data_IF_934177668629
#
_entry.id   IF_934177668629
#
_cell.length_a   1.000
_cell.length_b   1.000
_cell.length_c   1.000
_cell.angle_alpha   90.00
_cell.angle_beta   90.00
_cell.angle_gamma   90.00
#
_symmetry.space_group_name_H-M   'P 1'
#
loop_
_entity.id
_entity.type
_entity.pdbx_description
1 polymer ?
#
# COMPACT_ATOMS: atom_id res chain seq x y z
N UNK A 1 9.72 1.90 -26.27
CA UNK A 1 10.18 1.24 -24.80
C UNK A 1 9.42 0.76 -24.12
N UNK A 2 9.23 -0.17 -23.69
CA UNK A 2 8.64 -0.84 -22.09
C UNK A 2 8.30 0.20 -21.39
N UNK A 3 7.55 0.34 -20.79
CA UNK A 3 6.84 0.50 -19.83
C UNK A 3 7.13 -0.44 -18.02
N UNK A 4 7.41 0.45 -16.94
CA UNK A 4 7.84 -0.59 -15.71
C UNK A 4 5.87 -0.71 -15.94
N UNK A 5 5.32 -2.11 -15.86
CA UNK A 5 4.13 -2.29 -14.57
C UNK A 5 4.31 -2.63 -13.62
N UNK A 6 2.91 -2.44 -12.82
CA UNK A 6 2.49 -2.61 -11.54
C UNK A 6 1.39 -3.34 -11.63
N UNK A 7 1.34 -4.79 -10.77
CA UNK A 7 -0.02 -5.54 -10.69
C UNK A 7 0.23 -5.84 -9.19
N UNK A 8 -1.20 -5.68 -9.03
CA UNK A 8 -1.40 -5.63 -7.49
C UNK A 8 -1.93 -7.37 -6.86
N UNK A 9 -1.95 -8.04 -6.33
CA UNK A 9 -2.14 -9.53 -6.01
C UNK A 9 -2.78 -9.18 -4.86
N UNK A 10 -4.19 -10.09 -4.69
CA UNK A 10 -5.05 -10.15 -3.70
C UNK A 10 -5.09 -11.77 -3.44
N UNK A 11 -5.04 -11.95 -1.97
CA UNK A 11 -4.75 -13.08 -1.86
C UNK A 11 -6.12 -13.88 -1.26
N UNK A 12 -7.59 -12.60 -0.76
CA UNK A 12 -8.64 -13.27 -0.86
C UNK A 12 -9.36 -12.16 -1.17
N UNK A 13 -10.23 -12.31 -1.94
CA UNK A 13 -10.31 -13.32 -3.21
C UNK A 13 -9.18 -12.96 -3.79
N UNK A 14 -8.69 -14.64 -4.50
CA UNK A 14 -7.48 -14.56 -5.40
C UNK A 14 -7.65 -13.63 -6.82
N UNK A 15 -6.82 -13.08 -6.47
CA UNK A 15 -6.61 -12.23 -8.03
C UNK A 15 -5.01 -11.31 -8.12
N UNK A 16 -5.13 -11.20 -9.31
CA UNK A 16 -3.72 -10.25 -9.62
C UNK A 16 -4.22 -9.55 -11.03
N UNK A 17 -4.27 -7.90 -11.03
CA UNK A 17 -4.57 -7.32 -11.42
C UNK A 17 -3.71 -6.33 -12.28
N UNK A 18 -3.57 -5.64 -13.42
CA UNK A 18 -2.63 -4.62 -13.75
C UNK A 18 -3.08 -3.40 -13.03
N UNK A 19 -2.50 -2.59 -12.34
CA UNK A 19 -2.65 -0.91 -12.15
C UNK A 19 -2.16 -0.55 -13.40
N UNK A 20 -3.17 -0.26 -14.36
CA UNK A 20 -2.84 0.77 -15.70
C UNK A 20 -3.42 2.11 -15.10
N UNK A 21 -4.01 2.36 -14.60
CA UNK A 21 -4.76 3.50 -14.05
C UNK A 21 -3.57 4.41 -13.46
N UNK A 22 -2.59 3.69 -12.79
CA UNK A 22 -1.80 4.17 -12.28
C UNK A 22 -0.64 5.28 -12.86
N UNK A 23 0.27 6.20 -12.37
CA UNK A 23 0.81 7.21 -12.98
C UNK A 23 1.86 6.67 -12.23
N UNK A 24 3.31 6.47 -12.89
CA UNK A 24 4.50 6.32 -11.96
C UNK A 24 5.01 7.83 -12.11
N UNK A 25 5.06 8.32 -10.35
CA UNK A 25 6.11 10.04 -10.95
C UNK A 25 7.73 9.91 -10.48
N UNK A 26 7.31 8.86 -9.67
CA UNK A 26 9.36 8.81 -9.28
C UNK A 26 9.18 7.24 -9.11
N UNK A 27 10.72 6.77 -9.18
CA UNK A 27 11.49 5.58 -9.20
C UNK A 27 12.73 5.43 -8.78
N UNK A 28 13.30 4.62 -7.87
CA UNK A 28 14.48 4.31 -7.26
C UNK A 28 14.62 3.25 -6.99
N UNK A 29 15.83 2.93 -6.38
CA UNK A 29 16.05 1.09 -5.38
C UNK A 29 15.18 1.09 -4.74
N UNK A 30 14.60 2.09 -3.96
CA UNK A 30 13.75 2.57 -2.10
C UNK A 30 12.40 2.42 -2.35
N UNK A 31 12.01 3.13 -3.51
CA UNK A 31 10.79 3.40 -3.43
C UNK A 31 10.13 3.84 -4.54
N UNK A 32 8.60 3.74 -5.14
CA UNK A 32 7.99 3.63 -6.21
C UNK A 32 6.38 5.13 -5.42
N UNK A 33 6.84 5.81 -6.32
CA UNK A 33 5.56 6.98 -6.05
C UNK A 33 4.59 6.80 -7.39
N UNK A 34 3.42 6.74 -7.04
CA UNK A 34 2.61 6.78 -8.20
C UNK A 34 1.38 7.44 -8.36
N UNK A 35 0.95 8.18 -9.06
CA UNK A 35 -1.10 9.10 -8.89
C UNK A 35 -1.94 8.28 -9.52
N UNK A 36 -3.02 8.27 -8.97
CA UNK A 36 -4.32 7.35 -9.13
C UNK A 36 -5.62 8.02 -9.16
N UNK A 37 -6.38 7.48 -10.31
CA UNK A 37 -7.33 7.80 -9.60
C UNK A 37 -8.39 6.82 -9.89
N UNK A 38 -9.25 6.80 -8.87
CA UNK A 38 -10.61 5.76 -8.27
C UNK A 38 -11.50 5.62 -9.59
N UNK A 39 -11.26 4.24 -10.36
CA UNK A 39 -12.32 4.17 -11.46
C UNK A 39 -13.59 3.67 -10.90
N UNK A 40 -13.59 3.02 -9.89
CA UNK A 40 -14.80 3.00 -9.30
C UNK A 40 -15.00 3.61 -8.02
N UNK A 41 -15.87 4.56 -7.60
CA UNK A 41 -15.45 5.26 -6.70
C UNK A 41 -16.42 4.50 -5.13
N UNK A 42 -15.24 4.37 -4.51
CA UNK A 42 -16.02 4.35 -3.25
C UNK A 42 -16.47 4.88 -2.63
N UNK A 43 -17.46 4.73 -1.47
CA UNK A 43 -17.87 5.92 -0.77
C UNK A 43 -16.74 6.72 -0.22
N UNK A 44 -16.77 8.20 -1.03
CA UNK A 44 -15.82 9.27 -0.93
C UNK A 44 -14.20 9.29 -1.52
N UNK A 45 -14.10 7.92 -1.15
CA UNK A 45 -12.51 7.79 -2.40
C UNK A 45 -12.34 8.10 -3.25
N UNK A 46 -11.87 9.53 -4.49
CA UNK A 46 -11.80 9.56 -5.39
C UNK A 46 -10.59 9.71 -6.16
N UNK A 47 -9.12 10.37 -5.79
CA UNK A 47 -8.13 9.59 -6.21
C UNK A 47 -7.21 9.68 -4.93
N UNK A 48 -5.70 10.02 -5.22
CA UNK A 48 -4.46 9.35 -4.33
C UNK A 48 -3.70 9.56 -5.13
N UNK A 49 -2.53 9.35 -4.29
CA UNK A 49 -0.79 9.19 -4.93
C UNK A 49 -0.38 7.85 -3.48
N UNK A 50 0.41 7.39 -3.55
CA UNK A 50 0.52 6.04 -2.99
C UNK A 50 2.54 5.80 -3.18
N UNK A 51 3.03 5.72 -2.10
CA UNK A 51 4.73 5.45 -2.28
C UNK A 51 4.81 3.81 -1.70
N UNK A 52 5.26 3.11 -2.81
CA UNK A 52 5.46 1.78 -2.26
C UNK A 52 7.02 1.77 -1.58
N UNK A 53 6.83 1.34 -0.41
CA UNK A 53 8.51 1.22 0.39
C UNK A 53 8.91 -0.62 -0.25
N UNK A 54 9.90 -0.61 -1.11
CA UNK A 54 10.31 -1.79 -2.02
C UNK A 54 11.08 -2.54 -0.31
N UNK A 55 12.03 -1.98 0.55
CA UNK A 55 12.89 -3.05 1.75
C UNK A 55 11.75 -3.13 2.56
N UNK A 56 10.81 -2.28 3.48
CA UNK A 56 10.17 -1.86 4.33
C UNK A 56 9.02 -2.40 4.15
N UNK A 57 8.47 -2.69 3.21
CA UNK A 57 7.29 -3.84 2.60
C UNK A 57 6.06 -3.14 3.54
N UNK A 58 5.51 -1.88 2.80
CA UNK A 58 4.52 -1.35 2.70
C UNK A 58 4.11 -0.09 1.99
N UNK A 59 2.84 -0.23 1.53
CA UNK A 59 2.51 0.80 0.43
C UNK A 59 1.59 2.20 1.54
N UNK A 60 2.02 3.09 1.43
CA UNK A 60 1.72 4.27 2.22
C UNK A 60 0.72 5.18 1.13
N UNK A 61 -0.68 5.56 1.04
CA UNK A 61 -1.14 6.26 0.52
C UNK A 61 -1.78 7.14 0.75
N UNK A 62 -2.21 8.26 -0.44
CA UNK A 62 -2.72 9.44 0.34
C UNK A 62 -4.04 9.92 0.11
N UNK A 63 -5.16 9.41 0.36
CA UNK A 63 -6.31 9.20 0.35
C UNK A 63 -7.18 10.55 0.27
N UNK A 64 -7.75 10.98 -0.85
CA UNK A 64 -8.52 12.43 -0.67
C UNK A 64 -10.44 12.09 -1.37
N UNK A 65 -11.26 12.88 -1.06
CA UNK A 65 -12.29 13.49 -1.64
C UNK A 65 -12.05 13.65 -3.14
N UNK A 66 -13.22 14.31 -3.52
CA UNK A 66 -13.31 14.50 -5.60
C UNK A 66 -12.93 16.17 -4.74
N UNK A 67 -13.35 16.89 -3.98
CA UNK A 67 -12.87 18.40 -3.54
C UNK A 67 -11.46 18.30 -3.21
N UNK A 68 -10.85 17.28 -2.96
CA UNK A 68 -9.43 17.24 -2.64
C UNK A 68 -9.03 17.91 -1.23
N UNK A 69 -9.79 17.77 -0.11
CA UNK A 69 -10.20 17.67 1.51
C UNK A 69 -9.22 15.88 1.40
N UNK A 70 -8.42 16.08 1.93
CA UNK A 70 -7.79 14.47 3.14
C UNK A 70 -8.69 13.84 3.17
N UNK A 71 -8.78 12.64 3.07
CA UNK A 71 -9.88 11.79 3.19
C UNK A 71 -8.88 10.87 4.46
N UNK A 72 -7.67 10.11 4.51
CA UNK A 72 -6.85 9.65 5.36
C UNK A 72 -5.98 9.19 4.60
N UNK A 73 -4.95 8.67 5.50
CA UNK A 73 -3.49 7.69 4.63
C UNK A 73 -4.16 6.54 5.20
N UNK A 74 -3.67 5.74 4.11
CA UNK A 74 -4.20 4.44 4.07
C UNK A 74 -2.86 3.84 3.58
N UNK A 75 -2.45 2.50 4.86
CA UNK A 75 -1.36 1.77 4.58
C UNK A 75 -1.59 0.33 4.60
N UNK A 76 -0.78 0.07 3.60
CA UNK A 76 -1.09 -1.67 3.52
C UNK A 76 0.36 -2.21 3.42
N UNK A 77 0.12 -3.76 4.07
CA UNK A 77 1.45 -4.19 3.94
C UNK A 77 1.64 -5.50 3.32
N UNK A 78 2.68 -5.09 2.31
CA UNK A 78 3.04 -5.90 1.14
C UNK A 78 4.39 -6.70 1.12
N UNK A 79 3.98 -7.86 0.39
CA UNK A 79 5.82 -8.09 -0.54
C UNK A 79 5.45 -7.74 -1.85
N UNK A 80 6.22 -8.19 -2.35
CA UNK A 80 6.70 -8.17 -3.36
C UNK A 80 7.82 -8.82 -4.60
N UNK A 81 7.42 -9.26 -5.98
CA UNK A 81 8.24 -9.89 -6.88
C UNK A 81 8.89 -9.04 -7.97
N UNK A 82 9.67 -8.66 -8.38
CA UNK A 82 10.34 -8.03 -9.72
C UNK A 82 10.68 -8.63 -10.42
N UNK A 83 10.37 -8.33 -11.99
CA UNK A 83 10.73 -9.13 -13.12
C UNK A 83 11.73 -8.15 -13.73
N UNK A 84 13.15 -8.20 -14.07
CA UNK A 84 14.24 -7.41 -14.53
C UNK A 84 13.73 -7.97 -16.48
N UNK A 85 13.35 -8.96 -16.63
CA UNK A 85 13.42 -8.97 -18.33
C UNK A 85 11.93 -7.93 -18.96
N UNK A 86 10.92 -8.31 -17.65
CA UNK A 86 9.47 -7.39 -18.32
C UNK A 86 9.52 -5.72 -17.38
N UNK A 87 10.21 -5.59 -16.51
CA UNK A 87 10.51 -4.30 -15.66
C UNK A 87 8.94 -4.62 -15.00
N UNK A 88 8.52 -5.34 -14.31
CA UNK A 88 7.44 -5.71 -13.86
C UNK A 88 7.39 -5.92 -12.07
N UNK A 89 6.50 -5.52 -11.62
CA UNK A 89 6.52 -5.53 -10.32
C UNK A 89 5.45 -5.92 -9.85
N UNK A 90 5.06 -7.10 -9.14
CA UNK A 90 3.88 -7.94 -8.23
C UNK A 90 4.12 -7.87 -7.19
N UNK A 91 3.03 -6.96 -6.38
CA UNK A 91 2.58 -6.59 -4.98
C UNK A 91 1.63 -7.24 -4.57
N UNK A 92 1.98 -8.04 -3.40
CA UNK A 92 0.78 -8.62 -2.98
C UNK A 92 0.39 -8.09 -1.62
N UNK A 93 -0.66 -7.95 -1.42
CA UNK A 93 -1.77 -7.32 -0.20
C UNK A 93 -1.47 -8.55 0.32
N UNK A 94 -1.42 -8.49 1.81
CA UNK A 94 -0.86 -8.98 3.08
C UNK A 94 -2.02 -8.41 4.17
N UNK A 95 -3.04 -8.28 3.46
CA UNK A 95 -4.59 -8.22 4.37
C UNK A 95 -4.46 -7.35 5.49
N UNK A 96 -3.38 -7.18 6.50
CA UNK A 96 -3.36 -6.13 7.49
C UNK A 96 -3.36 -4.75 7.43
N UNK A 97 -4.08 -3.75 7.12
CA UNK A 97 -3.60 -2.52 6.66
C UNK A 97 -3.64 -1.58 7.97
N UNK A 98 -3.47 -0.24 8.30
CA UNK A 98 -3.28 0.63 9.38
C UNK A 98 -4.15 1.68 8.56
N UNK A 99 -4.85 2.77 9.25
CA UNK A 99 -5.55 3.57 8.63
C UNK A 99 -5.31 5.05 9.71
N UNK A 100 -4.81 6.12 9.22
CA UNK A 100 -4.54 7.39 9.99
C UNK A 100 -5.23 8.73 9.48
N UNK A 101 -6.03 8.73 10.16
CA UNK A 101 -7.09 9.86 10.25
C UNK A 101 -6.33 11.49 10.39
N UNK A 102 -7.37 12.47 9.59
CA UNK A 102 -6.91 13.83 9.89
C UNK A 102 -6.60 14.37 10.64
N UNK A 103 -7.39 13.47 12.03
CA UNK A 103 -7.40 13.88 13.28
C UNK A 103 -6.49 13.23 14.15
N UNK A 104 -5.44 12.68 13.24
CA UNK A 104 -4.40 11.79 14.22
C UNK A 104 -5.08 10.31 14.85
N UNK A 105 -5.96 9.85 14.45
CA UNK A 105 -6.52 8.63 15.04
C UNK A 105 -6.33 7.35 14.10
N UNK A 106 -5.51 6.41 14.58
CA UNK A 106 -5.41 5.32 14.25
C UNK A 106 -5.99 4.30 14.24
N UNK A 107 -6.21 2.99 13.44
CA UNK A 107 -6.82 2.28 13.51
C UNK A 107 -6.53 0.98 12.60
N UNK A 108 -6.17 0.36 12.93
CA UNK A 108 -5.59 -1.26 12.21
C UNK A 108 -6.47 -2.27 12.18
N UNK A 109 -6.91 -2.67 10.69
CA UNK A 109 -7.95 -3.05 10.49
C UNK A 109 -7.54 -4.38 9.77
N UNK A 110 -8.87 -5.35 9.63
CA UNK A 110 -8.51 -6.86 8.35
C UNK A 110 -7.52 -7.75 9.21
N UNK A 111 -7.49 -7.48 10.72
CA UNK A 111 -5.93 -8.27 11.38
C UNK A 111 -7.23 -9.68 11.56
N UNK A 112 -8.29 -10.00 11.52
CA UNK A 112 -9.28 -11.13 11.75
C UNK A 112 -9.34 -11.60 10.24
N UNK A 113 -8.92 -11.13 8.84
CA UNK A 113 -8.94 -11.36 7.66
C UNK A 113 -7.74 -12.03 7.62
N UNK A 114 -6.71 -12.13 8.45
CA UNK A 114 -5.12 -12.79 8.41
C UNK A 114 -5.57 -13.97 8.83
N UNK A 115 -6.13 -13.89 9.78
CA UNK A 115 -6.52 -14.96 11.04
C UNK A 115 -7.25 -16.13 9.95
N UNK A 116 -8.16 -15.34 9.43
CA UNK A 116 -8.95 -16.44 8.12
C UNK A 116 -8.24 -16.98 7.29
N UNK A 117 -7.55 -16.30 6.25
CA UNK A 117 -6.73 -16.99 5.85
C UNK A 117 -5.50 -17.80 5.83
N UNK A 118 -4.82 -17.78 7.23
CA UNK A 118 -4.03 -18.73 7.57
C UNK A 118 -5.43 -19.72 7.78
N UNK A 119 -6.10 -19.54 8.86
CA UNK A 119 -7.41 -20.80 9.06
C UNK A 119 -7.73 -21.79 7.76
N UNK A 120 -7.93 -21.14 6.91
CA UNK A 120 -8.08 -21.21 4.96
C UNK A 120 -7.23 -21.80 4.43
N UNK A 121 -5.58 -21.86 4.62
CA UNK A 121 -5.15 -21.88 3.83
C UNK A 121 -4.40 -20.90 2.82
N UNK A 122 -5.49 -20.15 2.89
CA UNK A 122 -4.83 -19.13 1.44
C UNK A 122 -3.52 -18.08 1.63
N UNK A 123 -3.25 -18.06 2.28
CA UNK A 123 -1.77 -17.40 3.31
C UNK A 123 -1.20 -18.42 3.93
N UNK A 124 0.33 -18.17 3.66
CA UNK A 124 1.52 -19.30 4.00
C UNK A 124 1.85 -18.82 5.54
N UNK A 125 2.23 -19.55 6.38
CA UNK A 125 3.06 -19.39 8.13
C UNK A 125 3.31 -18.22 7.71
N UNK A 126 4.94 -18.28 6.32
CA UNK A 126 5.85 -17.41 6.30
C UNK A 126 5.37 -16.02 6.24
N UNK A 127 4.18 -15.89 5.23
CA UNK A 127 3.13 -14.68 4.93
C UNK A 127 3.03 -14.02 6.31
N UNK A 128 2.43 -14.82 6.75
CA UNK A 128 1.90 -14.13 8.46
C UNK A 128 2.55 -13.48 9.39
N UNK A 129 4.00 -14.27 9.33
CA UNK A 129 5.11 -13.39 10.20
C UNK A 129 5.75 -12.50 9.53
N UNK A 130 5.82 -12.51 8.25
CA UNK A 130 6.32 -11.43 7.40
C UNK A 130 5.64 -9.76 7.77
N UNK A 131 4.39 -9.91 7.69
CA UNK A 131 3.45 -9.43 8.03
C UNK A 131 2.97 -8.68 9.01
N UNK A 132 3.03 -9.70 10.25
CA UNK A 132 3.36 -9.12 11.27
C UNK A 132 4.66 -8.35 11.74
N UNK A 133 5.95 -8.45 11.02
CA UNK A 133 7.11 -8.00 11.71
C UNK A 133 7.22 -6.50 11.02
N UNK A 134 6.40 -6.82 9.61
CA UNK A 134 6.51 -5.14 8.74
C UNK A 134 5.32 -4.35 9.68
N UNK A 135 4.19 -4.53 9.79
CA UNK A 135 3.34 -4.21 10.91
C UNK A 135 3.77 -3.68 11.72
N UNK A 136 4.62 -4.27 12.45
CA UNK A 136 4.64 -4.28 14.07
C UNK A 136 6.09 -2.83 12.93
N UNK A 137 6.88 -2.68 12.83
CA UNK A 137 7.59 -1.64 12.47
C UNK A 137 7.24 -0.75 11.82
N UNK A 138 6.08 -0.68 10.87
CA UNK A 138 5.66 0.41 10.60
C UNK A 138 4.70 1.17 11.96
N UNK A 139 3.93 0.66 12.48
CA UNK A 139 3.18 0.84 13.61
C UNK A 139 4.04 1.35 15.18
N UNK A 140 5.17 0.90 15.14
CA UNK A 140 6.47 1.35 15.81
C UNK A 140 6.67 2.73 15.54
N UNK A 141 6.65 2.87 14.32
CA UNK A 141 7.06 4.72 13.50
C UNK A 141 5.87 5.66 13.87
N UNK A 142 4.83 5.19 13.91
CA UNK A 142 3.66 5.41 14.48
C UNK A 142 3.34 6.32 15.34
N UNK A 143 3.51 5.07 16.13
CA UNK A 143 3.47 5.68 17.95
C UNK A 143 4.60 6.43 18.11
N UNK A 144 5.84 6.12 17.68
CA UNK A 144 6.74 7.31 18.35
C UNK A 144 6.24 8.69 17.34
N UNK A 145 5.27 8.68 16.96
CA UNK A 145 5.42 10.29 16.02
C UNK A 145 6.03 10.60 15.09
N UNK A 146 6.99 9.64 14.09
CA UNK A 146 7.74 9.72 13.47
C UNK A 146 7.17 8.97 11.81
N UNK A 147 5.78 9.31 11.94
CA UNK A 147 5.50 9.05 10.58
C UNK A 147 5.08 10.14 9.62
N UNK A 148 5.75 11.56 9.84
CA UNK A 148 6.22 12.60 8.90
C UNK A 148 7.23 12.52 8.04
N UNK A 149 8.04 11.54 9.07
CA UNK A 149 9.10 11.39 8.27
C UNK A 149 8.78 10.47 6.85
N UNK A 150 7.99 9.55 6.92
CA UNK A 150 7.24 8.79 5.84
C UNK A 150 6.56 9.42 4.83
N UNK A 151 5.69 10.57 5.38
CA UNK A 151 4.86 11.02 4.63
C UNK A 151 5.55 11.80 3.35
N UNK A 152 6.79 12.75 3.95
CA UNK A 152 7.79 13.53 2.77
C UNK A 152 8.44 12.64 1.66
N UNK A 153 8.59 11.67 1.91
CA UNK A 153 8.79 10.41 0.37
C UNK A 153 7.80 10.66 -0.77
N UNK A 154 6.52 10.79 -0.08
CA UNK A 154 5.26 10.93 -0.72
C UNK A 154 4.62 12.87 -1.65
N UNK A 155 4.89 13.43 -0.58
CA UNK A 155 4.01 14.53 -0.45
C UNK A 155 5.23 15.38 -1.49
N UNK A 156 6.65 15.39 -1.30
CA UNK A 156 7.48 16.18 -2.43
C UNK A 156 7.17 15.89 -3.76
N UNK A 157 6.50 14.84 -3.94
CA UNK A 157 6.52 14.46 -5.52
C UNK A 157 4.99 14.82 -5.73
N UNK A 158 4.28 15.28 -5.06
CA UNK A 158 2.36 15.50 -4.95
C UNK A 158 2.64 17.06 -5.79
N UNK A 159 1.72 17.14 -6.86
CA UNK A 159 1.18 17.93 -7.50
C UNK A 159 -0.21 18.51 -8.14
#
# INVERSE_FOLDING_TARGET
>A
MSQTQLYRKRIIPEECVLLKGDTILYRDSDIIVTKWTSIKPKKDLHHGFSCYFLKDGYKISKFYYEDGRLLYWYCDIISYTYNSETDTFVFTDLLADVIIFPDGRIRVVDLDEVADALESGAIKKEQVEDALRKLNKLLTIIYHGEFDSIKKNLEQFEQ
#
